data_IF_445022355238
#
_entry.id   IF_445022355238
#
_cell.length_a   1.000
_cell.length_b   1.000
_cell.length_c   1.000
_cell.angle_alpha   90.00
_cell.angle_beta   90.00
_cell.angle_gamma   90.00
#
_symmetry.space_group_name_H-M   'P 1'
#
loop_
_entity.id
_entity.type
_entity.pdbx_description
1 polymer ?
#
# COMPACT_ATOMS: atom_id res chain seq x y z
N UNK A 1 14.58 8.15 -9.27
CA UNK A 1 14.96 8.53 -7.89
C UNK A 1 15.34 10.34 -7.89
N UNK A 2 16.51 10.36 -8.47
CA UNK A 2 17.11 12.10 -8.37
C UNK A 2 15.96 12.79 -8.78
N UNK A 3 14.89 12.97 -9.99
CA UNK A 3 13.94 13.57 -10.35
C UNK A 3 12.83 13.59 -9.40
N UNK A 4 12.73 12.46 -8.64
CA UNK A 4 11.77 12.53 -7.20
C UNK A 4 11.76 13.62 -6.44
N UNK A 5 13.10 13.52 -5.91
CA UNK A 5 13.88 14.68 -5.08
C UNK A 5 13.89 15.86 -5.22
N UNK A 6 13.88 16.18 -6.66
CA UNK A 6 13.93 17.43 -7.10
C UNK A 6 12.38 18.16 -6.82
N UNK A 7 11.76 17.45 -6.20
CA UNK A 7 10.62 17.72 -6.66
C UNK A 7 10.06 17.84 -4.74
N UNK A 8 10.89 17.42 -4.00
CA UNK A 8 10.37 17.68 -2.64
C UNK A 8 10.02 18.98 -2.28
N UNK A 9 11.11 19.46 -2.13
CA UNK A 9 11.16 21.34 -1.54
C UNK A 9 9.97 21.72 -2.24
N UNK A 10 9.44 21.70 -3.13
CA UNK A 10 7.64 21.64 -3.50
C UNK A 10 6.67 21.34 -3.49
N UNK A 11 6.60 20.17 -3.01
CA UNK A 11 5.50 19.56 -2.66
C UNK A 11 5.49 19.35 -0.82
N UNK A 12 6.88 19.67 -0.27
CA UNK A 12 6.94 20.07 1.19
C UNK A 12 6.31 21.37 1.42
N UNK A 13 6.56 22.34 0.37
CA UNK A 13 6.07 23.80 0.42
C UNK A 13 4.58 23.65 0.28
N UNK A 14 3.80 23.10 -0.38
CA UNK A 14 2.46 23.09 -1.04
C UNK A 14 1.42 22.65 0.62
N UNK A 15 2.02 21.36 0.79
CA UNK A 15 1.42 20.77 2.02
C UNK A 15 1.98 21.20 2.83
N UNK A 16 2.80 21.78 3.46
CA UNK A 16 3.44 22.33 4.49
C UNK A 16 3.35 21.16 5.79
N UNK A 17 4.16 20.26 5.25
CA UNK A 17 4.81 18.83 5.63
C UNK A 17 6.36 18.62 5.46
N UNK A 18 6.64 17.83 6.05
CA UNK A 18 8.01 17.46 5.88
C UNK A 18 7.89 16.08 5.07
N UNK A 19 9.02 15.45 4.37
CA UNK A 19 9.19 14.59 3.74
C UNK A 19 10.58 14.02 3.53
N UNK A 20 10.47 12.93 4.85
CA UNK A 20 11.70 12.07 4.57
C UNK A 20 12.30 11.10 3.12
N UNK A 21 13.41 11.03 3.02
CA UNK A 21 14.32 10.30 2.12
C UNK A 21 14.08 8.91 2.20
N UNK A 22 13.93 8.82 3.52
CA UNK A 22 13.03 7.40 2.84
C UNK A 22 11.72 7.16 2.21
N UNK A 23 10.26 7.92 2.72
CA UNK A 23 9.73 8.24 1.78
C UNK A 23 9.47 8.45 0.86
N UNK A 24 10.36 8.77 -0.23
CA UNK A 24 10.74 9.18 -1.54
C UNK A 24 11.46 7.94 -2.14
N UNK A 25 12.14 7.31 -1.46
CA UNK A 25 13.20 5.67 -1.79
C UNK A 25 11.56 4.90 -1.95
N UNK A 26 10.61 4.69 -0.78
CA UNK A 26 9.06 3.83 -0.73
C UNK A 26 8.83 4.24 -2.22
N UNK A 27 8.51 5.24 -2.27
CA UNK A 27 7.46 6.23 -3.42
C UNK A 27 7.91 5.44 -4.87
N UNK A 28 9.30 5.20 -4.81
CA UNK A 28 9.79 5.25 -5.89
C UNK A 28 9.65 3.53 -6.14
N UNK A 29 9.89 2.38 -4.81
CA UNK A 29 10.36 1.09 -5.18
C UNK A 29 8.66 0.38 -4.72
N UNK A 30 7.88 0.88 -3.99
CA UNK A 30 6.18 0.54 -3.75
C UNK A 30 5.61 0.46 -4.96
N UNK A 31 5.24 2.04 -5.90
CA UNK A 31 5.35 2.20 -6.47
C UNK A 31 5.41 1.45 -8.33
N UNK A 32 7.04 1.21 -8.42
CA UNK A 32 7.33 0.27 -9.49
C UNK A 32 7.04 -1.18 -9.02
N UNK A 33 6.87 -1.65 -7.81
CA UNK A 33 6.38 -3.19 -7.97
C UNK A 33 5.33 -3.39 -7.61
N UNK A 34 3.92 -2.36 -7.23
CA UNK A 34 2.33 -2.43 -6.89
C UNK A 34 2.08 -2.17 -7.44
N UNK A 35 2.07 -0.92 -8.30
CA UNK A 35 1.19 0.07 -9.57
C UNK A 35 2.19 -0.39 -10.84
N UNK A 36 1.79 -1.36 -11.65
CA UNK A 36 2.47 -1.75 -13.11
C UNK A 36 1.89 -1.02 -14.06
N UNK A 37 0.36 -0.30 -13.58
CA UNK A 37 -1.00 0.37 -14.69
C UNK A 37 0.04 2.06 -14.99
N UNK A 38 0.96 2.20 -14.31
CA UNK A 38 1.62 3.57 -14.68
C UNK A 38 2.55 3.51 -14.57
N UNK A 39 3.67 4.51 -14.85
CA UNK A 39 4.90 4.82 -15.32
C UNK A 39 5.90 5.39 -14.19
N UNK A 40 6.98 5.22 -13.98
CA UNK A 40 7.89 6.17 -13.25
C UNK A 40 8.14 6.86 -14.54
N UNK A 41 8.67 8.56 -13.90
CA UNK A 41 8.31 9.06 -12.30
C UNK A 41 7.16 9.34 -11.98
N UNK A 42 5.95 9.47 -13.22
CA UNK A 42 4.89 9.88 -12.00
C UNK A 42 4.07 9.37 -11.29
N UNK A 43 4.41 7.96 -11.38
CA UNK A 43 3.40 7.37 -10.24
C UNK A 43 4.23 7.46 -8.67
N UNK A 44 5.44 7.82 -9.02
CA UNK A 44 6.34 8.08 -7.56
C UNK A 44 5.67 9.47 -7.07
N UNK A 45 5.23 10.35 -8.03
CA UNK A 45 5.26 11.83 -7.72
C UNK A 45 3.78 11.69 -7.17
N UNK A 46 2.55 11.17 -7.87
CA UNK A 46 1.94 11.10 -7.56
C UNK A 46 1.43 10.39 -5.97
N UNK A 47 1.81 9.77 -5.70
CA UNK A 47 2.01 8.74 -4.41
C UNK A 47 2.35 9.47 -3.34
N UNK A 48 3.54 10.18 -3.35
CA UNK A 48 4.58 11.23 -2.57
C UNK A 48 3.64 12.10 -3.03
N UNK A 49 2.80 13.36 -3.10
CA UNK A 49 1.79 14.28 -3.02
C UNK A 49 0.57 13.43 -2.77
N UNK A 50 -0.25 12.41 -2.88
CA UNK A 50 -1.04 12.10 -2.01
C UNK A 50 -0.53 12.03 -0.26
N UNK A 51 0.75 11.15 -0.46
CA UNK A 51 1.25 11.19 0.84
C UNK A 51 1.19 12.51 1.91
N UNK A 52 1.86 13.48 0.60
CA UNK A 52 1.68 15.17 1.57
C UNK A 52 0.50 15.16 2.18
N UNK A 53 -0.29 15.44 1.10
CA UNK A 53 -1.34 16.03 1.44
C UNK A 53 -2.21 14.61 2.49
N UNK A 54 -2.41 13.36 2.46
CA UNK A 54 -2.71 12.94 3.78
C UNK A 54 -2.08 13.09 5.05
N UNK A 55 -0.91 13.72 5.35
CA UNK A 55 -0.14 13.91 6.84
C UNK A 55 -0.86 15.39 6.77
N UNK A 56 -0.57 16.18 5.79
CA UNK A 56 -1.64 17.75 6.07
C UNK A 56 -2.86 17.28 6.05
N UNK A 57 -3.60 16.73 5.52
CA UNK A 57 -4.86 16.58 6.55
C UNK A 57 -5.13 16.31 7.98
N UNK A 58 -4.12 14.88 8.22
CA UNK A 58 -4.03 14.45 9.74
C UNK A 58 -3.66 15.86 10.55
N UNK A 59 -2.94 16.77 10.46
CA UNK A 59 -2.36 17.75 11.55
C UNK A 59 -3.24 18.44 11.54
N UNK A 60 -4.75 19.06 10.77
CA UNK A 60 -5.78 19.85 10.61
C UNK A 60 -7.00 19.61 10.77
N UNK A 61 -7.15 18.50 10.69
CA UNK A 61 -8.42 17.38 10.63
C UNK A 61 -8.79 16.43 11.73
N UNK A 62 -9.84 16.51 12.17
CA UNK A 62 -10.16 15.59 12.85
C UNK A 62 -10.17 14.21 12.52
N UNK A 63 -9.83 12.76 12.74
CA UNK A 63 -9.28 11.73 11.90
C UNK A 63 -11.13 10.78 11.89
N UNK A 64 -11.27 9.82 10.74
CA UNK A 64 -12.33 9.78 9.82
C UNK A 64 -13.11 8.93 11.69
N UNK A 65 -12.30 8.36 12.03
CA UNK A 65 -13.02 7.69 13.22
C UNK A 65 -13.90 8.78 14.07
N UNK A 66 -13.28 10.25 14.80
CA UNK A 66 -13.51 10.88 15.51
C UNK A 66 -14.99 11.32 14.80
N UNK A 67 -14.65 11.73 13.41
CA UNK A 67 -15.52 12.07 12.36
C UNK A 67 -17.20 10.95 12.45
N UNK A 68 -17.05 9.91 12.29
CA UNK A 68 -18.08 9.01 12.29
C UNK A 68 -18.74 9.09 13.29
N UNK A 69 -17.85 8.53 14.49
CA UNK A 69 -18.46 8.62 15.80
C UNK A 69 -19.76 10.02 16.29
N UNK A 70 -18.81 10.83 15.91
CA UNK A 70 -19.46 12.59 15.91
C UNK A 70 -20.97 12.44 15.08
N UNK A 71 -20.89 11.69 13.82
CA UNK A 71 -22.39 11.46 12.84
C UNK A 71 -23.24 10.64 13.55
N UNK A 72 -22.67 9.90 14.80
CA UNK A 72 -23.16 8.54 14.95
C UNK A 72 -23.88 8.66 16.04
N UNK A 73 -23.70 9.77 16.59
CA UNK A 73 -24.03 10.40 18.10
C UNK A 73 -25.38 11.33 17.60
N UNK A 74 -24.84 12.28 16.66
CA UNK A 74 -25.92 13.20 16.36
C UNK A 74 -27.25 12.14 15.41
N UNK A 75 -27.32 11.37 14.88
CA UNK A 75 -28.06 10.64 14.46
C UNK A 75 -28.75 9.63 15.52
N UNK A 76 -28.23 9.32 16.66
CA UNK A 76 -28.73 8.86 17.80
C UNK A 76 -29.54 9.55 18.68
N UNK A 77 -29.07 10.86 19.02
CA UNK A 77 -29.31 12.13 19.41
C UNK A 77 -30.75 12.47 18.71
N UNK A 78 -30.75 12.53 17.47
CA UNK A 78 -32.40 12.77 16.59
C UNK A 78 -33.20 11.90 16.79
N UNK A 79 -33.01 10.30 16.77
CA UNK A 79 -33.66 9.78 17.00
C UNK A 79 -34.37 9.57 17.81
N UNK A 80 -33.56 9.92 19.04
CA UNK A 80 -34.18 9.50 20.82
C UNK A 80 -35.07 10.82 20.99
N UNK A 81 -34.69 12.62 20.16
CA UNK A 81 -35.77 13.36 20.08
C UNK A 81 -36.97 13.72 19.20
N UNK A 82 -37.15 12.81 18.51
CA UNK A 82 -38.08 12.30 17.51
C UNK A 82 -38.92 11.00 18.66
N UNK A 83 -38.27 10.46 19.11
CA UNK A 83 -39.23 9.98 20.16
C UNK A 83 -39.74 10.32 21.51
N UNK A 84 -38.97 11.04 22.24
CA UNK A 84 -39.40 11.88 23.24
C UNK A 84 -40.57 12.82 22.73
N UNK A 85 -40.59 13.39 21.45
CA UNK A 85 -41.78 13.97 20.71
C UNK A 85 -43.32 13.05 20.84
N UNK A 86 -43.17 11.95 20.64
CA UNK A 86 -44.03 11.09 20.04
C UNK A 86 -44.40 10.36 21.92
N UNK A 87 -43.69 10.35 22.58
CA UNK A 87 -44.19 10.23 24.50
C UNK A 87 -45.20 11.30 24.83
N UNK A 88 -44.60 12.25 24.32
CA UNK A 88 -45.62 13.68 24.33
C UNK A 88 -46.79 13.72 24.03
N UNK A 89 -47.24 12.64 22.70
CA UNK A 89 -48.09 12.44 22.18
C UNK A 89 -49.12 11.41 22.61
N UNK A 90 -48.25 10.83 24.21
CA UNK A 90 -49.11 9.03 24.47
C UNK A 90 -48.66 8.20 23.87
N UNK A 91 -47.87 8.08 22.49
CA UNK A 91 -46.82 6.76 22.17
C UNK A 91 -45.89 6.16 23.29
N UNK A 92 -46.30 5.31 23.58
CA UNK A 92 -45.27 4.63 24.79
C UNK A 92 -43.99 3.88 23.70
N UNK A 93 -42.81 4.45 24.30
CA UNK A 93 -41.66 3.35 23.58
C UNK A 93 -40.65 3.23 24.16
N UNK A 94 -40.82 3.12 25.72
CA UNK A 94 -39.74 2.90 26.55
C UNK A 94 -38.18 2.06 26.41
N UNK A 95 -38.57 1.03 25.98
CA UNK A 95 -37.68 -0.21 25.48
C UNK A 95 -36.38 0.67 24.65
N UNK A 96 -37.15 1.12 23.75
CA UNK A 96 -36.26 1.91 22.42
C UNK A 96 -35.44 3.21 22.75
N UNK A 97 -36.49 4.31 23.53
CA UNK A 97 -35.95 4.75 24.44
C UNK A 97 -34.64 5.04 25.35
N UNK A 98 -34.96 3.60 26.22
CA UNK A 98 -33.70 3.22 26.97
C UNK A 98 -32.62 2.65 26.38
N UNK A 99 -32.93 1.64 25.16
CA UNK A 99 -31.99 1.63 24.03
C UNK A 99 -31.08 2.90 23.75
N UNK A 100 -31.71 3.75 23.16
CA UNK A 100 -31.14 5.08 22.53
C UNK A 100 -30.51 5.58 23.50
N UNK A 101 -30.40 5.76 24.81
CA UNK A 101 -29.89 6.29 25.72
C UNK A 101 -29.02 6.00 26.23
N UNK A 102 -28.78 4.28 26.27
CA UNK A 102 -27.27 3.79 26.33
C UNK A 102 -26.75 3.81 25.47
N UNK A 103 -27.00 3.61 23.93
CA UNK A 103 -25.89 3.68 22.98
C UNK A 103 -25.63 5.30 23.22
N UNK A 104 -26.49 6.29 23.10
CA UNK A 104 -25.57 7.84 22.78
C UNK A 104 -24.72 7.52 24.08
N UNK A 105 -24.73 6.78 25.38
CA UNK A 105 -23.59 7.24 26.20
C UNK A 105 -22.54 6.22 26.23
N UNK A 106 -22.84 5.81 24.99
CA UNK A 106 -21.44 4.49 24.58
C UNK A 106 -20.67 5.13 24.30
N UNK A 107 -21.31 5.68 22.86
CA UNK A 107 -20.97 6.88 21.51
C UNK A 107 -20.25 7.80 22.05
N UNK A 108 -20.59 8.62 23.53
CA UNK A 108 -20.34 9.57 24.04
C UNK A 108 -18.39 9.37 24.49
N UNK A 109 -18.95 8.25 25.08
CA UNK A 109 -17.66 7.65 25.44
C UNK A 109 -16.69 7.28 24.63
N UNK A 110 -17.10 6.56 23.91
CA UNK A 110 -16.02 6.13 22.42
C UNK A 110 -15.47 7.61 22.13
N UNK A 111 -16.24 8.58 21.69
CA UNK A 111 -16.09 9.35 21.13
C UNK A 111 -14.68 11.02 21.78
N UNK A 112 -14.89 10.42 23.23
CA UNK A 112 -14.65 11.31 24.33
C UNK A 112 -12.96 10.73 24.83
N UNK A 113 -12.90 9.54 24.48
CA UNK A 113 -11.55 8.83 24.15
C UNK A 113 -11.06 8.91 22.84
N UNK A 114 -11.25 8.90 22.60
CA UNK A 114 -11.12 8.82 20.31
C UNK A 114 -10.65 10.68 20.72
N UNK A 115 -11.22 11.43 20.91
CA UNK A 115 -11.13 13.05 20.48
C UNK A 115 -9.75 13.21 21.78
N UNK A 116 -9.80 12.64 23.13
CA UNK A 116 -8.73 12.97 23.96
C UNK A 116 -7.30 12.33 23.63
N UNK A 117 -7.63 11.04 22.65
CA UNK A 117 -6.34 10.40 21.62
C UNK A 117 -5.63 11.20 21.13
N UNK A 118 -6.95 11.56 20.01
CA UNK A 118 -6.13 12.92 18.52
C UNK A 118 -5.58 13.87 19.04
N UNK A 119 -6.34 15.01 20.38
CA UNK A 119 -5.46 15.83 20.59
C UNK A 119 -4.11 15.20 21.28
N UNK A 120 -4.08 14.76 22.29
CA UNK A 120 -3.05 14.41 22.77
C UNK A 120 -1.77 13.52 21.73
N UNK A 121 -1.72 13.27 20.51
CA UNK A 121 -0.94 12.89 19.27
C UNK A 121 -0.66 14.34 18.77
N UNK A 122 -1.93 15.48 18.48
CA UNK A 122 -1.25 16.65 18.04
C UNK A 122 -0.81 17.26 18.66
N UNK A 123 -0.92 16.93 20.23
CA UNK A 123 0.45 17.84 21.01
C UNK A 123 1.82 17.65 20.98
N UNK A 124 2.10 16.45 21.09
CA UNK A 124 2.80 15.75 20.81
C UNK A 124 3.25 15.86 19.44
N UNK A 125 3.15 15.78 18.37
CA UNK A 125 3.71 15.91 17.11
C UNK A 125 4.18 17.59 17.04
N UNK A 126 3.22 18.38 17.80
CA UNK A 126 3.33 19.89 16.93
C UNK A 126 4.39 20.20 18.48
N UNK A 127 5.02 19.83 19.65
CA UNK A 127 5.90 19.65 20.43
C UNK A 127 7.48 19.17 19.48
N UNK A 128 7.05 18.36 18.28
CA UNK A 128 8.28 17.53 17.91
C UNK A 128 8.58 18.47 16.86
N UNK A 129 7.61 19.14 16.45
CA UNK A 129 8.05 20.06 15.35
C UNK A 129 8.84 21.10 15.58
N UNK A 130 8.16 21.93 16.54
CA UNK A 130 9.05 22.62 17.24
C UNK A 130 10.46 22.61 17.98
N UNK A 131 10.49 21.31 18.30
CA UNK A 131 12.14 21.46 18.59
C UNK A 131 12.94 20.62 17.91
N UNK A 132 12.29 20.59 16.39
CA UNK A 132 12.92 20.49 14.96
C UNK A 132 13.51 21.77 14.53
N UNK A 133 12.49 22.32 14.84
CA UNK A 133 12.76 23.92 14.05
C UNK A 133 13.76 25.21 15.12
N UNK A 134 13.70 24.29 16.16
CA UNK A 134 14.80 25.05 17.05
C UNK A 134 16.37 24.96 16.57
N UNK A 135 17.39 25.62 16.12
CA UNK A 135 18.54 25.74 16.24
C UNK A 135 19.86 24.47 16.89
N UNK A 136 20.52 24.07 16.69
CA UNK A 136 20.54 22.75 18.06
C UNK A 136 22.02 23.37 18.69
N UNK A 137 21.52 23.17 20.07
CA UNK A 137 22.62 22.80 21.03
C UNK A 137 22.82 21.42 20.97
N UNK A 138 23.45 20.82 21.88
CA UNK A 138 23.81 19.53 22.74
C UNK A 138 23.07 19.29 23.57
N UNK A 139 22.25 19.87 24.27
CA UNK A 139 21.02 20.06 24.88
C UNK A 139 19.40 19.31 24.71
N UNK A 140 19.24 20.25 23.29
CA UNK A 140 18.05 20.26 22.35
C UNK A 140 17.79 18.72 21.09
N UNK A 141 19.12 18.11 21.69
CA UNK A 141 19.50 16.78 20.82
C UNK A 141 18.56 15.87 21.67
N UNK A 142 18.76 15.91 22.99
CA UNK A 142 18.36 14.51 23.90
C UNK A 142 17.01 15.09 24.35
N UNK A 143 16.95 16.40 24.17
CA UNK A 143 15.26 16.60 24.49
C UNK A 143 14.28 16.20 23.35
N UNK A 144 15.14 16.29 21.91
CA UNK A 144 14.24 16.00 20.85
C UNK A 144 14.00 14.50 20.66
N UNK A 145 15.17 13.56 20.91
CA UNK A 145 15.09 11.97 21.43
C UNK A 145 14.27 11.66 22.02
N UNK A 146 13.93 12.36 23.12
CA UNK A 146 12.88 12.03 24.21
C UNK A 146 11.74 12.54 23.41
N UNK A 147 11.14 13.85 23.29
CA UNK A 147 10.02 14.06 22.14
C UNK A 147 9.72 12.80 21.08
N UNK A 148 10.78 12.43 20.51
CA UNK A 148 10.38 11.12 19.60
C UNK A 148 10.06 9.66 20.04
N UNK A 149 10.76 9.81 21.24
CA UNK A 149 10.42 7.97 21.84
C UNK A 149 9.13 8.43 22.94
N UNK A 150 8.51 9.87 23.14
CA UNK A 150 7.03 9.45 23.68
C UNK A 150 6.13 9.70 22.94
N UNK A 151 5.91 10.21 21.55
CA UNK A 151 5.76 10.41 20.39
C UNK A 151 5.11 8.67 20.05
N UNK A 152 6.57 7.48 19.48
CA UNK A 152 6.44 6.54 19.55
C UNK A 152 5.42 5.47 20.44
N UNK A 153 5.92 5.86 21.42
CA UNK A 153 5.16 5.05 22.88
C UNK A 153 3.77 5.04 22.69
N UNK A 154 3.40 6.65 22.91
CA UNK A 154 2.02 7.03 22.68
C UNK A 154 1.29 6.37 21.25
N UNK A 155 2.08 6.62 20.32
CA UNK A 155 1.33 5.98 19.25
C UNK A 155 1.10 4.53 19.34
N UNK A 156 1.82 3.91 19.09
CA UNK A 156 1.75 2.17 19.28
C UNK A 156 1.95 2.01 17.89
N UNK A 157 0.89 1.21 17.75
CA UNK A 157 0.75 0.53 16.04
C UNK A 157 -0.29 1.10 15.30
N UNK A 158 -0.95 1.70 16.10
CA UNK A 158 -2.30 2.70 14.98
C UNK A 158 -1.81 4.00 15.51
N UNK A 159 -0.80 5.26 14.82
CA UNK A 159 -1.05 6.43 14.34
C UNK A 159 -2.35 7.09 14.34
N UNK A 160 -2.89 8.32 14.39
CA UNK A 160 -3.59 8.87 14.27
C UNK A 160 -3.32 10.07 13.42
N UNK A 161 -2.35 10.40 14.46
CA UNK A 161 -1.48 11.89 13.28
C UNK A 161 -0.33 11.90 13.05
N UNK A 162 0.54 12.67 11.75
CA UNK A 162 1.24 12.26 11.63
C UNK A 162 2.36 13.03 11.51
N UNK A 163 3.75 13.18 12.22
CA UNK A 163 4.25 14.46 11.74
C UNK A 163 4.91 14.81 10.57
N UNK A 164 5.38 13.77 9.88
CA UNK A 164 5.91 13.99 8.86
C UNK A 164 5.25 12.51 7.75
N UNK A 165 5.65 12.69 6.28
CA UNK A 165 5.96 11.74 5.42
C UNK A 165 7.26 11.07 5.36
N UNK A 166 6.57 9.79 6.45
CA UNK A 166 7.47 8.90 6.42
C UNK A 166 7.07 7.29 5.14
N UNK A 167 8.02 6.59 5.36
CA UNK A 167 8.13 4.91 4.56
C UNK A 167 6.49 4.81 5.16
N UNK A 168 6.22 4.43 5.98
CA UNK A 168 4.77 3.77 6.40
C UNK A 168 3.98 4.65 5.62
N UNK A 169 3.70 5.76 5.80
CA UNK A 169 2.66 6.34 5.25
C UNK A 169 2.24 6.11 4.06
N UNK A 170 3.58 6.22 2.88
CA UNK A 170 3.34 5.58 1.85
C UNK A 170 2.81 3.73 1.85
N UNK A 171 3.75 3.29 2.52
CA UNK A 171 3.08 1.88 2.19
C UNK A 171 1.66 1.61 2.46
N UNK A 172 0.96 2.71 3.58
CA UNK A 172 -0.19 2.44 3.79
C UNK A 172 -1.09 3.56 2.74
N UNK A 173 -0.89 4.20 1.82
CA UNK A 173 -1.42 4.57 0.56
C UNK A 173 -1.25 3.57 -0.24
N UNK A 174 -0.40 2.71 -0.59
CA UNK A 174 -0.16 2.05 -1.94
C UNK A 174 -1.26 0.58 -1.53
N UNK A 175 -0.75 0.08 0.05
CA UNK A 175 -1.88 -0.74 0.48
C UNK A 175 -3.18 -0.69 0.18
N UNK A 176 -3.99 0.70 0.26
CA UNK A 176 -4.96 1.25 0.39
C UNK A 176 -5.71 1.18 -1.25
N UNK A 177 -4.84 1.82 -2.28
CA UNK A 177 -4.54 1.51 -3.52
C UNK A 177 -4.49 0.16 -4.39
N UNK A 178 -4.34 -0.85 -3.36
CA UNK A 178 -3.54 -2.02 -4.06
C UNK A 178 -4.33 -3.32 -3.62
N UNK A 179 -4.68 -3.12 -2.24
CA UNK A 179 -5.54 -4.02 -1.01
C UNK A 179 -4.45 -4.83 -1.26
N UNK A 180 -3.32 -4.50 -0.94
CA UNK A 180 -2.34 -5.57 -0.49
C UNK A 180 -1.59 -4.82 1.04
N UNK A 181 -1.35 -5.56 1.73
CA UNK A 181 -1.46 -5.24 3.39
C UNK A 181 0.32 -4.36 3.53
N UNK A 182 0.41 -2.84 4.21
CA UNK A 182 1.31 -2.36 3.97
C UNK A 182 2.55 -3.75 5.06
N UNK A 183 2.24 -4.29 5.71
CA UNK A 183 2.93 -4.67 6.66
C UNK A 183 3.36 -6.14 6.04
N UNK A 184 3.01 -6.40 4.72
CA UNK A 184 3.72 -7.28 3.86
C UNK A 184 4.72 -6.97 3.02
N UNK A 185 4.67 -5.41 2.73
CA UNK A 185 5.28 -4.47 1.72
C UNK A 185 6.83 -3.92 2.53
N UNK A 186 7.00 -3.90 4.10
CA UNK A 186 7.91 -3.49 4.76
C UNK A 186 8.68 -4.54 5.31
N UNK A 187 8.45 -5.53 4.93
CA UNK A 187 9.20 -6.28 5.29
C UNK A 187 10.50 -6.79 3.65
N UNK A 188 12.06 -7.05 4.00
CA UNK A 188 12.89 -7.10 3.95
C UNK A 188 12.60 -8.00 2.53
N UNK A 189 13.18 -7.61 1.85
CA UNK A 189 13.21 -8.06 0.19
C UNK A 189 13.94 -9.11 0.13
N UNK A 190 15.09 -9.19 0.94
CA UNK A 190 16.15 -10.46 1.25
C UNK A 190 15.31 -11.88 1.76
N UNK A 191 14.91 -11.57 2.59
CA UNK A 191 14.15 -12.15 3.98
C UNK A 191 13.35 -13.02 2.79
N UNK A 192 12.08 -12.24 2.26
CA UNK A 192 11.09 -12.62 0.95
C UNK A 192 11.54 -13.61 0.32
N UNK A 193 12.80 -13.27 -0.36
CA UNK A 193 13.35 -14.24 -1.55
C UNK A 193 13.77 -15.46 -1.21
N UNK A 194 14.53 -15.43 0.25
CA UNK A 194 14.99 -16.41 1.04
C UNK A 194 14.06 -17.70 1.49
N UNK A 195 13.12 -17.14 1.63
CA UNK A 195 11.69 -17.66 2.08
C UNK A 195 10.75 -18.19 1.14
N UNK A 196 11.00 -17.69 -0.32
CA UNK A 196 10.14 -17.84 -1.23
C UNK A 196 9.81 -19.57 -1.86
N UNK A 197 10.39 -20.70 -1.47
CA UNK A 197 10.43 -21.82 -1.70
C UNK A 197 9.63 -22.20 -0.58
N UNK A 198 9.58 -21.99 0.52
CA UNK A 198 8.25 -22.12 1.32
C UNK A 198 7.22 -21.36 1.31
N UNK A 199 7.25 -20.48 1.19
CA UNK A 199 5.86 -19.20 0.12
C UNK A 199 5.32 -20.18 -0.45
N UNK A 200 5.80 -20.65 -1.60
CA UNK A 200 5.12 -21.24 -2.80
C UNK A 200 4.30 -22.94 -2.49
N UNK A 201 5.02 -23.12 -1.11
CA UNK A 201 4.59 -24.40 -1.07
C UNK A 201 3.64 -24.43 -0.40
N UNK A 202 2.87 -23.15 0.43
CA UNK A 202 2.01 -23.04 1.03
C UNK A 202 0.76 -22.87 -0.20
N UNK A 203 1.32 -22.72 -1.05
CA UNK A 203 -0.17 -22.82 -2.56
C UNK A 203 -0.16 -23.66 -3.29
N UNK A 204 1.31 -24.18 -3.64
CA UNK A 204 1.63 -25.75 -4.67
C UNK A 204 2.36 -26.71 -3.60
N UNK A 205 1.12 -27.86 -3.60
CA UNK A 205 1.09 -28.57 -2.48
C UNK A 205 2.18 -30.08 -3.20
N UNK A 206 3.38 -30.73 -2.48
CA UNK A 206 3.99 -31.54 -3.57
C UNK A 206 4.81 -31.60 -4.79
N UNK A 207 5.08 -30.48 -4.52
CA UNK A 207 6.09 -30.04 -5.73
C UNK A 207 7.38 -29.39 -5.15
N UNK A 208 7.77 -29.86 -3.99
CA UNK A 208 8.88 -29.22 -2.97
C UNK A 208 10.50 -29.33 -4.10
N UNK A 209 10.78 -30.32 -4.66
CA UNK A 209 11.84 -30.44 -5.64
C UNK A 209 11.89 -29.41 -6.71
N UNK A 210 10.56 -29.28 -7.52
CA UNK A 210 10.49 -28.27 -8.04
C UNK A 210 10.70 -26.34 -7.82
N UNK A 211 9.67 -26.51 -6.69
CA UNK A 211 9.48 -25.03 -6.35
C UNK A 211 11.45 -24.57 -5.49
N UNK A 212 11.87 -25.76 -4.64
CA UNK A 212 13.28 -25.36 -4.58
C UNK A 212 13.93 -24.68 -5.80
N UNK A 213 14.18 -25.42 -7.00
CA UNK A 213 15.01 -25.18 -7.93
C UNK A 213 14.61 -23.63 -8.68
N UNK A 214 13.33 -23.59 -8.01
CA UNK A 214 12.63 -22.05 -8.74
C UNK A 214 13.44 -20.92 -8.23
N UNK A 215 13.08 -21.30 -6.27
CA UNK A 215 13.27 -20.45 -5.33
C UNK A 215 14.86 -20.38 -5.60
N UNK A 216 15.71 -21.21 -5.28
CA UNK A 216 17.59 -21.07 -6.01
C UNK A 216 17.38 -20.05 -6.68
N UNK A 217 17.10 -20.37 -8.27
CA UNK A 217 17.72 -19.64 -9.40
C UNK A 217 17.11 -18.21 -9.14
N UNK A 218 15.85 -17.64 -8.80
CA UNK A 218 15.14 -16.49 -8.02
C UNK A 218 16.70 -15.80 -7.00
N UNK A 219 16.92 -16.71 -6.40
CA UNK A 219 17.45 -16.32 -5.14
C UNK A 219 18.80 -15.55 -5.82
N UNK A 220 19.82 -16.54 -6.81
CA UNK A 220 21.03 -16.28 -7.39
C UNK A 220 20.76 -15.04 -7.80
N UNK A 221 19.70 -14.70 -9.38
CA UNK A 221 19.04 -13.61 -9.64
C UNK A 221 18.99 -12.32 -9.05
N UNK A 222 18.46 -12.32 -8.16
CA UNK A 222 18.03 -11.58 -7.15
C UNK A 222 19.12 -10.70 -6.21
N UNK A 223 20.69 -11.70 -5.97
CA UNK A 223 21.21 -11.39 -5.26
C UNK A 223 23.14 -11.25 -6.56
N UNK A 224 22.44 -10.64 -7.04
CA UNK A 224 23.36 -10.03 -8.81
C UNK A 224 24.38 -11.12 -8.73
N UNK A 225 24.04 -12.42 -8.85
CA UNK A 225 24.86 -13.73 -9.12
C UNK A 225 24.63 -13.96 -10.20
N UNK A 226 24.08 -13.60 -11.31
CA UNK A 226 23.55 -13.61 -12.48
C UNK A 226 24.25 -12.78 -14.25
N UNK A 227 24.28 -13.13 -14.93
CA UNK A 227 24.47 -11.85 -16.10
C UNK A 227 22.85 -11.22 -15.95
N UNK A 228 23.27 -9.85 -16.22
CA UNK A 228 22.25 -9.02 -15.83
C UNK A 228 21.53 -8.61 -17.31
N UNK A 229 21.90 -9.04 -18.42
CA UNK A 229 21.21 -9.49 -19.76
C UNK A 229 20.43 -10.68 -19.96
N UNK A 230 20.14 -11.37 -18.56
CA UNK A 230 19.20 -12.84 -19.02
C UNK A 230 18.29 -12.38 -18.33
N UNK A 231 16.76 -13.12 -18.33
CA UNK A 231 15.85 -12.91 -18.04
C UNK A 231 16.35 -13.54 -16.25
N UNK A 232 15.07 -13.15 -14.98
CA UNK A 232 15.79 -13.84 -13.96
C UNK A 232 15.31 -15.03 -13.97
N UNK A 233 14.66 -16.03 -14.51
CA UNK A 233 14.28 -17.19 -14.61
C UNK A 233 13.68 -17.68 -15.79
N UNK A 234 14.07 -18.54 -16.72
CA UNK A 234 13.62 -19.17 -17.38
C UNK A 234 13.06 -20.87 -17.20
N UNK A 235 12.04 -21.20 -17.07
CA UNK A 235 11.40 -22.20 -16.14
C UNK A 235 10.39 -23.36 -17.63
N UNK A 236 10.67 -24.41 -17.42
CA UNK A 236 9.41 -25.56 -18.26
C UNK A 236 8.84 -25.85 -17.42
N UNK A 237 7.46 -25.60 -17.22
CA UNK A 237 7.24 -26.56 -15.65
C UNK A 237 6.29 -27.44 -16.91
N UNK A 238 6.31 -28.86 -16.21
CA UNK A 238 6.08 -30.39 -17.49
C UNK A 238 5.51 -30.92 -16.55
N UNK A 239 4.43 -31.55 -17.02
CA UNK A 239 3.58 -32.67 -16.18
C UNK A 239 2.03 -32.66 -16.83
N UNK A 240 1.01 -33.50 -15.94
CA UNK A 240 0.07 -33.59 -16.18
C UNK A 240 -0.87 -32.27 -15.59
N UNK A 241 -2.26 -32.21 -16.33
CA UNK A 241 -3.00 -31.37 -15.69
C UNK A 241 -3.52 -31.03 -14.54
N UNK A 242 -3.56 -30.01 -14.11
CA UNK A 242 -4.27 -29.64 -12.09
C UNK A 242 -3.23 -30.45 -11.50
N UNK A 243 -1.97 -30.64 -11.90
CA UNK A 243 -0.55 -30.84 -10.91
C UNK A 243 -0.60 -29.07 -10.39
N UNK A 244 -0.47 -28.33 -10.34
CA UNK A 244 -0.13 -27.17 -10.13
C UNK A 244 1.04 -26.23 -10.71
N UNK A 245 1.10 -26.08 -12.13
CA UNK A 245 1.65 -25.81 -13.01
C UNK A 245 1.60 -24.19 -13.28
N UNK A 246 0.05 -23.84 -13.76
CA UNK A 246 -0.20 -22.60 -13.42
C UNK A 246 -0.30 -22.33 -12.05
N UNK A 247 -0.59 -22.55 -11.19
CA UNK A 247 -0.50 -22.06 -9.72
C UNK A 247 0.96 -21.74 -9.55
N UNK A 248 1.67 -22.07 -9.78
CA UNK A 248 3.33 -22.15 -9.66
C UNK A 248 3.57 -20.84 -10.15
N UNK A 249 2.82 -20.51 -11.36
CA UNK A 249 3.29 -19.22 -11.67
C UNK A 249 2.73 -18.06 -11.48
N UNK A 250 1.31 -18.31 -10.94
CA UNK A 250 0.73 -17.12 -9.72
C UNK A 250 0.92 -17.23 -8.56
N UNK A 251 1.35 -18.16 -7.91
CA UNK A 251 2.35 -17.86 -6.49
C UNK A 251 3.35 -17.36 -6.92
N UNK A 252 4.04 -17.51 -7.93
CA UNK A 252 5.62 -16.88 -7.83
C UNK A 252 4.99 -15.14 -8.48
N UNK A 253 3.95 -15.08 -9.33
CA UNK A 253 3.90 -13.35 -9.39
C UNK A 253 3.76 -12.78 -8.57
N UNK A 254 2.84 -13.43 -7.43
CA UNK A 254 2.52 -12.69 -6.40
C UNK A 254 3.18 -13.01 -5.35
N UNK A 255 4.50 -13.93 -5.22
CA UNK A 255 5.51 -13.76 -3.96
C UNK A 255 6.59 -12.60 -4.57
N UNK A 256 6.83 -12.26 -5.73
CA UNK A 256 7.96 -12.05 -6.35
C UNK A 256 7.35 -10.26 -6.67
N UNK A 257 6.35 -10.33 -7.59
CA UNK A 257 6.14 -8.80 -8.21
C UNK A 257 4.87 -8.30 -7.38
N UNK A 258 4.51 -8.86 -6.47
CA UNK A 258 3.36 -8.57 -5.71
C UNK A 258 1.88 -8.56 -6.02
N UNK A 259 1.46 -9.50 -7.16
CA UNK A 259 0.27 -10.04 -7.72
C UNK A 259 -0.11 -10.61 -8.66
N UNK A 260 -0.98 -11.33 -8.85
CA UNK A 260 -0.99 -12.14 -9.79
C UNK A 260 -1.16 -11.75 -11.38
N UNK A 261 -1.98 -10.00 -11.38
CA UNK A 261 -2.36 -9.14 -12.54
C UNK A 261 -0.86 -8.39 -13.19
N UNK A 262 0.11 -9.08 -12.77
CA UNK A 262 1.36 -9.26 -13.45
C UNK A 262 1.97 -10.10 -13.59
N UNK A 263 1.16 -10.96 -14.08
CA UNK A 263 1.41 -12.35 -14.96
C UNK A 263 0.94 -11.87 -16.09
N UNK A 264 1.36 -12.14 -17.07
CA UNK A 264 1.40 -12.08 -18.92
C UNK A 264 0.91 -13.66 -18.82
N UNK A 265 -0.28 -13.78 -19.16
CA UNK A 265 -0.75 -15.46 -19.37
C UNK A 265 -0.85 -15.34 -21.54
N UNK A 266 -0.29 -16.16 -21.60
CA UNK A 266 -0.24 -15.86 -23.06
C UNK A 266 -0.81 -17.55 -23.40
N UNK A 267 -2.07 -18.17 -24.29
CA UNK A 267 -2.72 -18.98 -24.65
C UNK A 267 -1.86 -19.59 -26.46
N UNK A 268 -1.18 -20.78 -25.90
CA UNK A 268 -0.11 -20.74 -27.56
C UNK A 268 -1.34 -21.74 -28.00
N UNK A 269 -1.80 -22.06 -27.92
CA UNK A 269 -3.12 -22.96 -28.65
C UNK A 269 -3.78 -21.80 -29.70
N UNK A 270 -3.98 -21.01 -29.69
CA UNK A 270 -4.16 -19.51 -30.47
C UNK A 270 -3.31 -18.80 -31.19
N UNK A 271 -2.05 -19.62 -31.43
CA UNK A 271 -1.35 -19.14 -32.14
C UNK A 271 -0.25 -20.73 -33.19
N UNK A 272 -0.98 -21.48 -33.13
CA UNK A 272 -0.88 -22.65 -34.21
C UNK A 272 -0.43 -22.15 -35.70
N UNK A 273 -0.81 -21.16 -36.30
CA UNK A 273 -0.87 -20.71 -37.43
C UNK A 273 0.21 -19.86 -37.92
N UNK A 274 1.28 -19.90 -38.93
CA UNK A 274 2.02 -19.16 -39.40
C UNK A 274 1.67 -17.18 -39.18
N UNK A 275 0.45 -17.14 -39.82
CA UNK A 275 -0.33 -15.89 -39.59
C UNK A 275 -0.43 -14.89 -37.88
N UNK A 276 -1.06 -16.28 -37.47
CA UNK A 276 -1.46 -15.74 -35.46
C UNK A 276 -0.10 -15.26 -35.05
N UNK A 277 0.58 -16.28 -35.55
CA UNK A 277 2.36 -16.06 -34.90
C UNK A 277 2.67 -14.40 -35.08
N UNK A 278 2.57 -13.72 -36.35
CA UNK A 278 3.47 -13.18 -36.48
C UNK A 278 2.05 -12.11 -35.48
N UNK A 279 1.22 -11.64 -34.98
CA UNK A 279 0.35 -11.24 -34.11
C UNK A 279 0.97 -11.09 -32.75
N UNK A 280 1.44 -12.52 -32.55
CA UNK A 280 2.24 -12.07 -31.14
C UNK A 280 3.39 -11.19 -31.21
N UNK A 281 4.42 -11.11 -31.72
CA UNK A 281 5.55 -10.56 -32.08
C UNK A 281 5.18 -9.45 -32.28
N UNK A 282 4.20 -8.82 -33.41
CA UNK A 282 4.13 -8.03 -34.27
C UNK A 282 4.30 -8.25 -35.92
N UNK A 283 3.18 -7.42 -36.19
CA UNK A 283 3.35 -7.91 -38.04
C UNK A 283 4.79 -7.61 -38.51
N UNK A 284 5.11 -7.71 -39.59
CA UNK A 284 6.14 -7.41 -40.42
C UNK A 284 5.73 -5.89 -41.59
N UNK A 285 6.54 -5.29 -41.86
CA UNK A 285 6.05 -4.20 -43.12
C UNK A 285 5.16 -4.91 -44.06
N UNK A 286 4.11 -3.83 -44.22
CA UNK A 286 3.29 -4.98 -45.60
C UNK A 286 2.16 -5.43 -44.92
N UNK A 287 1.96 -6.05 -43.78
CA UNK A 287 0.69 -7.09 -43.45
C UNK A 287 -0.22 -6.07 -42.36
N UNK A 288 -1.54 -6.31 -42.16
CA UNK A 288 -2.57 -5.75 -41.02
C UNK A 288 -1.75 -5.77 -40.12
N UNK A 289 -1.71 -4.49 -39.39
CA UNK A 289 -1.20 -4.39 -37.81
C UNK A 289 0.23 -4.34 -38.21
N UNK A 290 0.55 -3.47 -38.92
CA UNK A 290 2.31 -3.40 -38.76
C UNK A 290 2.24 -1.65 -38.03
N UNK A 291 2.83 -1.39 -37.03
CA UNK A 291 2.62 -0.61 -36.26
C UNK A 291 2.06 -0.54 -35.05
N UNK A 292 1.43 -1.44 -34.89
CA UNK A 292 0.59 -1.65 -33.50
C UNK A 292 1.04 -2.80 -32.17
N UNK A 293 2.15 -3.31 -32.83
CA UNK A 293 3.02 -3.85 -31.82
C UNK A 293 2.50 -5.16 -31.54
N UNK A 294 3.08 -6.28 -30.75
CA UNK A 294 2.52 -7.51 -31.12
C UNK A 294 1.89 -8.11 -29.52
N UNK A 295 1.02 -8.81 -29.55
CA UNK A 295 0.49 -9.53 -28.17
C UNK A 295 1.69 -9.40 -26.92
N UNK A 296 2.28 -10.28 -26.82
CA UNK A 296 3.30 -10.31 -26.09
C UNK A 296 4.04 -8.93 -25.91
N UNK A 297 4.47 -8.34 -27.39
CA UNK A 297 5.51 -7.26 -26.79
C UNK A 297 4.71 -5.86 -26.22
N UNK A 298 3.39 -5.64 -26.72
CA UNK A 298 2.86 -4.85 -25.71
C UNK A 298 2.38 -5.12 -24.60
N UNK A 299 2.65 -6.45 -24.36
CA UNK A 299 1.99 -6.76 -22.35
C UNK A 299 3.21 -6.58 -22.14
N UNK A 300 4.65 -6.57 -22.59
CA UNK A 300 6.11 -6.58 -21.86
C UNK A 300 5.76 -5.34 -21.65
N UNK A 301 6.02 -4.86 -22.80
CA UNK A 301 6.22 -2.70 -22.63
C UNK A 301 5.63 -2.68 -21.59
N UNK A 302 3.89 -2.55 -21.23
CA UNK A 302 3.25 -2.44 -20.32
C UNK A 302 3.32 -2.53 -19.09
N UNK A 303 4.17 -3.90 -19.06
CA UNK A 303 4.49 -4.86 -17.69
C UNK A 303 6.27 -5.11 -17.75
N UNK A 304 7.00 -4.42 -17.51
CA UNK A 304 8.48 -4.24 -17.77
C UNK A 304 9.16 -5.40 -17.13
N UNK A 305 8.64 -5.45 -15.80
CA UNK A 305 9.34 -5.92 -14.88
C UNK A 305 7.60 -6.78 -14.29
N UNK A 306 6.76 -7.63 -15.19
CA UNK A 306 6.20 -9.01 -15.42
C UNK A 306 6.87 -9.92 -15.76
#
# INVERSE_FOLDING_TARGET
>A
MEMVRGLVDTLEKHHNVLILDEAVRAAVQLSHRYIPARQLPDKAISLLDTAAARVALTLHTPPASVQFLRQQLKAAEMARSLLQKQEKMGIQSDERRDALTARIFSLNNELTASESRWQRELELVHTLQELRLAESDADDKTTLQQAETALREWQGDAPVVFPEVSAAVVAAIVADWTGIPAGRMVKDEASQVLELPARLAQRVTGQDGALAQIGERIQTARAGLGDPRKPVGVFMLAGPSGVGKTETALALAEAIYGGEQNLVTINMSEFQEAHTVSTLKGAPPGYVGYGEGGVLTEAVRRHPGA
#
